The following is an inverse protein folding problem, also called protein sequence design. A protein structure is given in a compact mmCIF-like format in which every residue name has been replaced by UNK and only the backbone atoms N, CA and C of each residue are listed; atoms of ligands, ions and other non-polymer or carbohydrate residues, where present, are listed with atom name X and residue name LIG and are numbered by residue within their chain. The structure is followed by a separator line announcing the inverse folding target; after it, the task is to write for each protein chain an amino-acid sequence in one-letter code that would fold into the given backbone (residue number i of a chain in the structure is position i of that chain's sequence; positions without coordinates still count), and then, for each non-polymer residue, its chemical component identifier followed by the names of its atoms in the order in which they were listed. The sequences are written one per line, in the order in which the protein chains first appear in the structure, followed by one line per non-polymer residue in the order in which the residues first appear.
data_IF_959923403186
#
_entry.id   IF_959923403186
#
_cell.length_a   1.000
_cell.length_b   1.000
_cell.length_c   1.000
_cell.angle_alpha   90.00
_cell.angle_beta   90.00
_cell.angle_gamma   90.00
#
_symmetry.space_group_name_H-M   'P 1'
#
loop_
_entity.id
_entity.type
_entity.pdbx_description
1 polymer ?
#
# COMPACT_ATOMS: atom_id res chain seq x y z
N UNK A 1 29.00 -9.83 -14.70
CA UNK A 1 29.65 -10.91 -14.63
C UNK A 1 28.55 -11.66 -13.69
N UNK A 2 27.39 -12.07 -14.91
CA UNK A 2 27.12 -13.54 -15.42
C UNK A 2 26.88 -14.68 -14.13
N UNK A 3 25.80 -15.50 -14.44
CA UNK A 3 25.58 -16.84 -15.29
C UNK A 3 24.56 -16.96 -15.03
N UNK A 4 24.14 -17.10 -16.47
CA UNK A 4 22.61 -18.25 -17.41
C UNK A 4 23.30 -19.18 -17.47
N UNK A 5 22.47 -20.51 -17.29
CA UNK A 5 22.21 -21.74 -18.46
C UNK A 5 21.26 -22.58 -17.91
N UNK A 6 20.31 -22.90 -18.84
CA UNK A 6 20.22 -23.59 -20.58
C UNK A 6 19.02 -24.60 -20.81
N UNK A 7 18.36 -24.26 -21.85
CA UNK A 7 17.75 -24.76 -22.22
C UNK A 7 17.98 -25.26 -24.12
N UNK A 8 17.45 -26.36 -24.65
CA UNK A 8 17.53 -26.94 -25.77
C UNK A 8 18.40 -28.23 -26.20
N UNK A 9 17.39 -29.11 -26.38
CA UNK A 9 17.59 -29.31 -28.22
C UNK A 9 16.84 -30.96 -28.35
N UNK A 10 15.50 -30.89 -29.58
CA UNK A 10 15.64 -30.75 -30.61
C UNK A 10 15.62 -31.90 -31.39
N UNK A 11 14.63 -33.05 -32.05
CA UNK A 11 14.31 -33.44 -32.97
C UNK A 11 14.88 -34.46 -33.84
N UNK A 12 14.43 -35.76 -34.03
CA UNK A 12 14.22 -35.71 -35.67
C UNK A 12 13.86 -37.04 -35.96
N UNK A 13 12.94 -36.88 -37.50
CA UNK A 13 11.97 -37.79 -38.17
C UNK A 13 12.87 -37.71 -39.34
N UNK A 14 12.95 -39.15 -40.35
CA UNK A 14 12.01 -39.31 -41.63
C UNK A 14 11.66 -40.48 -41.50
N UNK A 15 10.69 -40.65 -42.18
CA UNK A 15 9.82 -41.84 -43.23
C UNK A 15 10.54 -43.33 -44.03
N UNK A 16 9.63 -44.17 -44.10
CA UNK A 16 9.67 -44.90 -45.76
C UNK A 16 8.48 -45.62 -45.80
N UNK A 17 8.18 -45.42 -46.58
CA UNK A 17 6.65 -45.80 -47.63
C UNK A 17 6.50 -47.45 -47.89
N UNK A 18 5.06 -48.46 -48.08
CA UNK A 18 4.97 -49.26 -48.89
C UNK A 18 3.22 -49.42 -48.61
N UNK A 19 2.57 -49.61 -50.19
CA UNK A 19 1.19 -50.03 -50.11
C UNK A 19 1.63 -51.24 -50.33
N UNK A 20 0.51 -52.15 -50.14
CA UNK A 20 -0.15 -53.39 -50.34
C UNK A 20 -1.46 -53.35 -50.09
N UNK A 21 -2.10 -54.20 -51.22
CA UNK A 21 -3.59 -54.66 -50.58
C UNK A 21 -3.73 -55.86 -50.56
N UNK A 22 -4.89 -56.31 -49.65
CA UNK A 22 -5.37 -57.35 -49.72
C UNK A 22 -6.97 -57.91 -49.18
N UNK A 23 -7.81 -57.98 -49.25
CA UNK A 23 -9.12 -58.31 -48.65
C UNK A 23 -9.30 -59.73 -48.13
N UNK A 24 -9.86 -59.56 -46.93
CA UNK A 24 -10.57 -61.14 -46.19
C UNK A 24 -9.87 -62.16 -45.99
N UNK A 25 -9.91 -62.66 -44.73
CA UNK A 25 -10.63 -63.38 -44.37
C UNK A 25 -10.88 -63.74 -42.57
N UNK A 26 -11.85 -64.52 -42.00
CA UNK A 26 -12.10 -64.33 -40.97
C UNK A 26 -11.10 -65.11 -40.04
N UNK A 27 -11.07 -64.87 -38.74
CA UNK A 27 -10.25 -64.75 -37.50
C UNK A 27 -10.87 -64.66 -36.27
N UNK A 28 -11.39 -66.06 -35.52
CA UNK A 28 -11.63 -66.53 -34.26
C UNK A 28 -11.65 -65.54 -32.93
N UNK A 29 -12.31 -65.73 -32.25
CA UNK A 29 -12.66 -64.13 -31.22
C UNK A 29 -11.35 -65.10 -30.02
N UNK A 30 -10.36 -64.05 -29.52
CA UNK A 30 -9.93 -64.02 -28.19
C UNK A 30 -10.23 -63.30 -27.40
N UNK A 31 -10.74 -64.15 -26.18
CA UNK A 31 -10.86 -63.30 -24.78
C UNK A 31 -10.02 -62.39 -24.58
N UNK A 32 -10.12 -60.92 -24.82
CA UNK A 32 -9.43 -60.44 -23.88
C UNK A 32 -9.49 -59.78 -22.41
N UNK A 33 -9.10 -60.40 -21.60
CA UNK A 33 -8.80 -59.99 -20.52
C UNK A 33 -8.12 -58.75 -19.96
N UNK A 34 -9.56 -58.17 -19.67
CA UNK A 34 -9.36 -56.49 -19.03
C UNK A 34 -8.68 -56.75 -17.54
N UNK A 35 -7.74 -56.38 -17.23
CA UNK A 35 -7.27 -56.06 -15.98
C UNK A 35 -7.67 -54.92 -15.91
N UNK A 36 -8.73 -54.60 -14.71
CA UNK A 36 -9.25 -53.37 -14.58
C UNK A 36 -8.38 -51.61 -13.74
N UNK A 37 -7.43 -51.44 -14.84
CA UNK A 37 -6.84 -50.49 -14.32
C UNK A 37 -7.03 -49.66 -13.11
N UNK A 38 -7.21 -49.79 -11.74
CA UNK A 38 -7.28 -48.93 -10.93
C UNK A 38 -7.11 -47.52 -11.07
N UNK A 39 -7.89 -46.73 -11.31
CA UNK A 39 -7.75 -45.08 -11.31
C UNK A 39 -7.96 -45.00 -10.28
N UNK A 40 -6.62 -44.23 -9.54
CA UNK A 40 -6.34 -43.74 -8.55
C UNK A 40 -6.90 -42.14 -8.43
N UNK A 41 -7.82 -42.09 -7.98
CA UNK A 41 -9.04 -40.92 -7.97
C UNK A 41 -7.61 -39.71 -7.27
N UNK A 42 -7.52 -39.04 -8.16
CA UNK A 42 -6.72 -37.74 -7.52
C UNK A 42 -7.49 -36.91 -6.62
N UNK A 43 -6.78 -36.58 -5.58
CA UNK A 43 -7.08 -36.20 -4.20
C UNK A 43 -8.17 -34.81 -4.67
N UNK A 44 -9.36 -34.94 -4.51
CA UNK A 44 -9.57 -33.50 -4.64
C UNK A 44 -9.29 -32.47 -4.28
N UNK A 45 -9.05 -31.10 -4.74
CA UNK A 45 -8.45 -30.06 -4.21
C UNK A 45 -9.15 -29.48 -3.22
N UNK A 46 -8.63 -29.27 -2.07
CA UNK A 46 -9.68 -28.95 -0.80
C UNK A 46 -10.47 -27.55 -2.21
N UNK A 47 -11.82 -27.44 -1.00
CA UNK A 47 -12.67 -26.18 -1.51
C UNK A 47 -12.01 -25.13 -0.64
N UNK A 48 -11.82 -24.07 -1.64
CA UNK A 48 -12.05 -22.57 -0.91
C UNK A 48 -13.01 -22.30 0.00
N UNK A 49 -12.84 -22.26 1.71
CA UNK A 49 -13.59 -21.89 2.46
C UNK A 49 -14.15 -19.92 2.16
N UNK A 50 -15.40 -19.67 2.06
CA UNK A 50 -15.53 -18.43 1.88
C UNK A 50 -15.43 -17.56 3.39
N UNK A 51 -14.83 -16.53 3.33
CA UNK A 51 -14.60 -15.48 4.41
C UNK A 51 -15.26 -14.45 4.29
N UNK A 52 -16.69 -13.74 5.11
CA UNK A 52 -17.35 -12.65 4.75
C UNK A 52 -16.64 -11.46 5.13
N UNK A 53 -15.38 -11.42 6.00
CA UNK A 53 -14.95 -10.53 6.27
C UNK A 53 -14.06 -9.81 5.28
N UNK A 54 -13.31 -11.33 4.72
CA UNK A 54 -12.37 -10.37 3.62
C UNK A 54 -12.98 -11.37 2.41
N UNK A 55 -13.97 -11.00 1.88
CA UNK A 55 -15.04 -11.96 0.65
C UNK A 55 -14.44 -12.31 -0.56
N UNK A 56 -13.23 -11.11 -0.75
CA UNK A 56 -12.21 -10.93 -2.48
C UNK A 56 -10.70 -12.03 -1.88
N UNK A 57 -10.53 -12.03 -0.84
CA UNK A 57 -9.49 -12.41 -0.31
C UNK A 57 -8.23 -11.19 -0.78
N UNK A 58 -8.26 -9.99 0.02
CA UNK A 58 -7.55 -8.69 -0.13
C UNK A 58 -6.19 -9.70 0.54
N UNK A 59 -6.28 -10.12 1.55
CA UNK A 59 -5.29 -11.24 2.31
C UNK A 59 -4.15 -11.14 1.66
N UNK A 60 -4.52 -12.39 0.78
CA UNK A 60 -3.66 -13.10 -0.63
C UNK A 60 -3.30 -12.36 -1.75
N UNK A 61 -3.39 -10.80 -1.48
CA UNK A 61 -2.76 -10.00 -2.68
C UNK A 61 -1.64 -9.21 -1.42
N UNK A 62 -1.69 -9.07 -0.58
CA UNK A 62 -0.41 -8.16 0.21
C UNK A 62 0.55 -9.11 0.21
N UNK A 63 1.56 -8.20 0.14
CA UNK A 63 2.96 -9.03 0.41
C UNK A 63 2.69 -8.71 2.42
N UNK A 64 3.99 -9.59 2.57
CA UNK A 64 4.20 -10.26 4.03
C UNK A 64 4.35 -9.16 5.04
N UNK A 65 5.49 -7.91 4.07
CA UNK A 65 5.39 -6.46 5.00
C UNK A 65 4.40 -5.90 5.07
N UNK A 66 3.20 -5.48 3.84
CA UNK A 66 2.19 -4.74 4.29
C UNK A 66 1.11 -5.45 5.44
N UNK A 67 1.13 -7.22 5.57
CA UNK A 67 0.43 -7.75 6.45
C UNK A 67 1.02 -7.06 7.61
N UNK A 68 2.18 -7.66 8.02
CA UNK A 68 3.16 -6.92 9.16
C UNK A 68 3.03 -5.66 9.54
N UNK A 69 3.11 -4.24 8.79
CA UNK A 69 2.66 -3.33 9.04
C UNK A 69 1.42 -2.78 9.80
N UNK A 70 0.50 -3.51 8.85
CA UNK A 70 -1.05 -3.35 8.62
C UNK A 70 -1.09 -3.93 10.61
N UNK A 71 -0.88 -5.33 10.59
CA UNK A 71 -1.15 -5.61 11.79
C UNK A 71 -0.41 -5.25 13.42
N UNK A 72 0.77 -5.17 13.39
CA UNK A 72 1.82 -4.21 14.29
C UNK A 72 0.55 -2.79 14.24
N UNK A 73 0.44 -2.11 13.14
CA UNK A 73 -0.39 -0.53 13.49
C UNK A 73 -1.65 -0.93 14.45
N UNK A 74 -2.47 -1.70 13.66
CA UNK A 74 -3.52 -2.55 14.37
C UNK A 74 -3.60 -2.15 15.83
N UNK A 75 -2.80 -3.29 16.45
CA UNK A 75 -2.51 -3.45 17.79
C UNK A 75 -2.41 -2.45 18.22
N UNK A 76 -1.37 -0.81 17.88
CA UNK A 76 -1.11 0.07 18.32
C UNK A 76 -2.78 0.66 18.48
N UNK A 77 -3.10 0.87 17.25
CA UNK A 77 -5.04 1.45 17.43
C UNK A 77 -5.86 0.72 18.87
N UNK A 78 -5.60 -0.30 18.51
CA UNK A 78 -6.45 -0.98 19.90
C UNK A 78 -6.61 -0.47 20.86
N UNK A 79 -5.06 -0.86 21.22
CA UNK A 79 -4.59 -1.09 22.74
C UNK A 79 -4.00 0.77 23.10
N UNK A 80 -4.02 1.89 22.00
CA UNK A 80 -3.34 2.81 22.69
C UNK A 80 -4.52 4.00 21.81
N UNK A 81 -5.23 4.11 21.07
CA UNK A 81 -6.62 5.25 20.70
C UNK A 81 -7.68 5.04 21.08
N UNK A 82 -8.16 3.07 20.98
CA UNK A 82 -9.55 3.44 21.02
C UNK A 82 -9.89 3.46 22.37
N UNK A 83 -9.05 3.51 23.17
CA UNK A 83 -9.72 3.53 24.80
C UNK A 83 -9.86 5.02 24.95
N UNK A 84 -9.36 6.23 23.95
CA UNK A 84 -8.72 7.16 24.42
C UNK A 84 -10.42 8.07 23.74
N UNK A 85 -10.51 7.79 22.77
CA UNK A 85 -11.60 8.30 21.29
C UNK A 85 -12.89 8.79 21.91
N UNK A 86 -13.30 8.08 23.29
CA UNK A 86 -15.02 8.24 23.58
C UNK A 86 -14.98 9.59 23.99
N UNK A 87 -13.81 9.83 25.05
CA UNK A 87 -14.14 10.95 26.18
C UNK A 87 -12.90 12.03 25.12
N UNK A 88 -11.77 12.04 24.37
CA UNK A 88 -11.26 12.78 23.26
C UNK A 88 -12.67 13.51 22.09
N UNK A 89 -13.55 12.81 21.56
CA UNK A 89 -14.32 13.06 20.72
C UNK A 89 -15.37 13.93 21.45
N UNK A 90 -15.93 13.38 22.72
CA UNK A 90 -16.74 13.89 23.19
C UNK A 90 -16.75 15.40 23.78
N UNK A 91 -15.68 15.40 24.23
CA UNK A 91 -15.01 17.10 25.01
C UNK A 91 -13.99 17.58 24.00
N UNK A 92 -13.70 17.48 22.53
CA UNK A 92 -13.20 17.54 21.47
C UNK A 92 -11.72 18.09 21.87
N UNK A 93 -11.15 17.34 22.62
CA UNK A 93 -9.61 16.90 23.02
C UNK A 93 -8.46 16.56 22.24
N UNK A 94 -7.87 16.81 21.31
CA UNK A 94 -6.75 16.25 20.59
C UNK A 94 -5.76 15.97 21.36
N UNK A 95 -5.21 14.93 21.39
CA UNK A 95 -3.91 14.40 22.07
C UNK A 95 -2.84 14.21 22.02
N UNK A 96 -1.39 15.61 21.69
CA UNK A 96 -0.85 15.78 20.82
C UNK A 96 0.15 14.54 20.95
N UNK A 97 0.30 13.72 21.60
CA UNK A 97 1.44 12.76 22.04
C UNK A 97 0.98 11.84 21.19
N UNK A 98 -0.16 11.37 20.24
CA UNK A 98 -0.34 10.62 19.33
C UNK A 98 0.23 11.03 18.19
N UNK A 99 0.30 12.07 17.84
CA UNK A 99 1.51 12.34 16.76
C UNK A 99 2.83 11.92 16.76
N UNK A 100 3.41 11.78 18.41
CA UNK A 100 4.67 11.49 18.59
C UNK A 100 4.92 9.93 18.80
N UNK A 101 3.82 9.36 19.06
CA UNK A 101 3.66 8.01 19.01
C UNK A 101 3.30 7.28 17.62
N UNK A 102 2.73 7.94 16.68
CA UNK A 102 2.52 7.77 15.49
C UNK A 102 4.67 7.51 14.83
N UNK A 103 5.27 8.59 15.45
CA UNK A 103 6.33 8.91 14.61
C UNK A 103 6.99 8.00 15.59
N UNK A 104 6.68 7.73 16.27
CA UNK A 104 8.14 6.28 16.40
C UNK A 104 7.65 4.71 15.87
N UNK A 105 6.75 4.45 15.92
CA UNK A 105 6.11 3.62 14.90
C UNK A 105 6.22 3.47 13.43
N UNK A 106 7.08 4.64 13.25
CA UNK A 106 7.53 5.16 11.96
C UNK A 106 6.29 4.74 10.81
N UNK A 107 4.97 5.75 11.41
CA UNK A 107 3.99 5.65 10.20
C UNK A 107 3.62 6.86 9.68
N UNK A 108 4.47 8.12 10.44
CA UNK A 108 4.53 9.47 9.24
C UNK A 108 5.65 9.18 8.26
N UNK A 109 4.77 10.14 7.27
CA UNK A 109 5.58 9.86 5.75
C UNK A 109 5.66 9.00 5.58
N UNK A 110 5.26 7.46 5.23
CA UNK A 110 5.65 6.48 5.20
C UNK A 110 5.81 5.70 3.86
N UNK A 111 5.87 6.31 3.21
CA UNK A 111 6.10 6.17 1.78
C UNK A 111 7.80 6.66 1.16
N UNK A 112 8.05 7.96 2.06
CA UNK A 112 9.45 8.68 1.38
C UNK A 112 10.55 7.69 2.06
N UNK A 113 11.47 7.75 1.05
CA UNK A 113 12.64 7.23 1.09
C UNK A 113 13.40 7.91 1.87
N UNK A 114 14.41 7.30 3.01
CA UNK A 114 15.44 8.37 3.86
C UNK A 114 15.05 8.99 4.84
N UNK A 115 15.32 9.97 5.44
CA UNK A 115 15.46 11.10 6.41
C UNK A 115 14.60 10.27 7.73
N UNK A 116 14.71 9.18 7.53
CA UNK A 116 14.14 8.44 9.04
C UNK A 116 12.79 7.91 8.46
N UNK A 117 12.71 8.38 7.36
CA UNK A 117 11.02 7.33 7.27
C UNK A 117 11.00 6.05 6.82
N UNK A 118 9.62 4.95 6.61
CA UNK A 118 9.68 3.95 6.59
C UNK A 118 10.38 3.43 5.31
N UNK A 119 9.99 4.48 3.85
CA UNK A 119 10.17 4.09 2.69
C UNK A 119 9.24 3.03 1.99
N UNK A 120 7.63 2.26 2.64
CA UNK A 120 7.17 1.56 2.09
C UNK A 120 6.24 1.64 1.15
N UNK A 121 5.22 1.15 0.62
CA UNK A 121 4.61 1.00 -0.75
C UNK A 121 2.96 1.53 -0.29
N UNK A 122 2.90 2.58 -1.64
CA UNK A 122 1.50 3.35 -1.28
C UNK A 122 0.32 2.32 -0.73
N UNK A 123 0.32 0.74 -0.99
CA UNK A 123 -0.55 0.16 -0.24
C UNK A 123 -0.45 -0.14 1.01
N UNK A 124 0.87 -0.26 1.96
CA UNK A 124 1.09 0.05 3.12
C UNK A 124 0.28 0.88 3.94
N UNK A 125 0.82 2.11 3.33
CA UNK A 125 0.04 3.25 3.43
C UNK A 125 -1.53 3.35 3.90
N UNK A 126 -2.09 2.62 2.62
CA UNK A 126 -3.45 2.89 2.87
C UNK A 126 -4.06 1.45 4.32
N UNK A 127 -2.86 0.35 3.72
CA UNK A 127 -3.55 0.04 4.96
C UNK A 127 -3.25 0.45 6.37
N UNK A 128 -2.30 0.96 6.74
CA UNK A 128 -1.82 2.11 8.23
C UNK A 128 -3.23 2.86 8.31
N UNK A 129 -3.68 3.53 7.22
CA UNK A 129 -5.02 4.75 6.88
C UNK A 129 -6.26 4.28 7.53
N UNK A 130 -6.29 2.72 6.76
CA UNK A 130 -7.49 1.79 7.14
C UNK A 130 -7.53 1.52 8.49
N UNK A 131 -6.46 1.17 9.28
CA UNK A 131 -6.16 0.97 10.76
C UNK A 131 -6.82 2.08 11.91
N UNK A 132 -5.92 3.30 11.86
CA UNK A 132 -6.19 4.48 12.25
C UNK A 132 -7.81 4.53 12.48
N UNK A 133 -8.25 5.02 10.58
CA UNK A 133 -9.92 5.39 10.58
C UNK A 133 -10.53 4.11 11.26
N UNK A 134 -10.43 2.91 11.19
CA UNK A 134 -11.11 1.74 12.04
C UNK A 134 -11.44 2.45 13.48
N UNK A 135 -10.33 3.06 14.12
CA UNK A 135 -10.45 3.93 15.51
C UNK A 135 -11.18 5.33 15.13
N UNK A 136 -11.00 6.08 14.90
CA UNK A 136 -11.29 7.22 14.49
C UNK A 136 -10.73 8.40 13.36
N UNK A 137 -11.70 8.74 12.47
CA UNK A 137 -11.65 9.92 11.29
C UNK A 137 -10.43 11.23 11.70
N UNK A 138 -10.79 11.71 12.46
CA UNK A 138 -10.25 12.67 13.29
C UNK A 138 -8.72 12.04 13.29
N UNK A 139 -8.03 11.11 13.90
CA UNK A 139 -7.00 10.65 13.92
C UNK A 139 -6.32 10.52 12.27
N UNK A 140 -7.21 9.90 11.87
CA UNK A 140 -6.75 9.57 10.30
C UNK A 140 -6.39 11.08 9.38
N UNK A 141 -7.06 11.86 10.46
CA UNK A 141 -6.85 13.01 9.31
C UNK A 141 -5.36 13.64 9.52
N UNK A 142 -5.30 14.03 11.04
CA UNK A 142 -3.65 14.04 11.53
C UNK A 142 -2.54 13.96 10.75
N UNK A 143 -2.71 12.26 10.72
CA UNK A 143 -1.79 11.45 9.49
C UNK A 143 -1.81 11.61 8.55
N UNK A 144 -3.11 12.05 7.67
CA UNK A 144 -3.03 12.39 6.67
C UNK A 144 -2.44 13.66 5.50
N UNK A 145 -2.87 14.73 6.71
CA UNK A 145 -2.18 15.84 6.98
C UNK A 145 -0.60 16.29 6.80
N UNK A 146 -0.27 15.11 8.02
CA UNK A 146 1.19 14.92 8.18
C UNK A 146 2.08 14.56 7.12
N UNK A 147 1.72 13.67 6.70
CA UNK A 147 2.72 12.73 5.67
C UNK A 147 2.19 13.10 4.23
N UNK A 148 0.83 13.23 3.68
CA UNK A 148 0.67 13.59 2.38
C UNK A 148 0.44 15.13 2.44
N UNK A 149 0.39 16.22 3.39
CA UNK A 149 -0.30 17.45 3.30
C UNK A 149 0.98 18.65 3.82
N UNK A 150 1.75 17.90 4.32
CA UNK A 150 3.41 18.68 4.83
C UNK A 150 4.39 17.44 3.90
N UNK A 151 4.72 16.76 4.82
CA UNK A 151 5.86 16.24 4.39
C UNK A 151 5.99 15.62 2.89
N UNK A 152 4.86 15.55 2.44
CA UNK A 152 4.98 15.02 0.76
C UNK A 152 5.67 16.37 0.49
N UNK A 153 4.82 17.69 0.09
CA UNK A 153 5.01 18.71 -0.71
C UNK A 153 6.76 19.35 0.06
N UNK A 154 7.27 18.91 0.67
CA UNK A 154 8.67 18.97 1.03
C UNK A 154 9.33 18.11 0.66
N UNK A 155 9.27 16.64 0.43
CA UNK A 155 10.36 15.78 -0.39
C UNK A 155 10.22 15.68 -1.61
N UNK A 156 8.69 16.35 -2.38
CA UNK A 156 8.58 16.37 -3.97
C UNK A 156 9.07 17.65 -4.35
N UNK A 157 8.93 18.83 -3.50
CA UNK A 157 8.78 20.24 -3.96
C UNK A 157 10.02 21.17 -3.06
N UNK A 158 10.39 20.80 -2.07
CA UNK A 158 11.41 20.94 -1.42
C UNK A 158 12.95 21.54 -1.66
N UNK A 159 13.58 22.26 -1.52
CA UNK A 159 14.95 21.94 -1.62
C UNK A 159 15.76 20.94 -0.43
N UNK A 160 16.93 20.29 -1.04
CA UNK A 160 17.91 19.33 -0.31
C UNK A 160 18.06 20.11 1.49
N UNK A 161 18.70 21.27 1.49
CA UNK A 161 18.50 21.70 2.83
C UNK A 161 17.44 21.67 3.69
N UNK A 162 16.01 21.94 2.63
CA UNK A 162 14.68 22.28 3.35
C UNK A 162 14.42 20.67 3.88
N UNK A 163 14.23 19.47 3.16
CA UNK A 163 14.37 18.59 3.31
C UNK A 163 15.21 17.61 4.71
N UNK A 164 16.09 17.92 4.83
CA UNK A 164 17.44 17.15 5.72
C UNK A 164 16.62 18.56 7.07
N UNK A 165 16.28 19.47 6.79
CA UNK A 165 16.26 20.75 7.86
C UNK A 165 14.45 19.76 8.64
N UNK A 166 13.43 19.46 7.79
CA UNK A 166 12.45 19.07 8.07
C UNK A 166 11.58 17.87 8.48
N UNK A 167 12.30 16.86 7.01
CA UNK A 167 11.84 15.64 6.95
C UNK A 167 11.60 15.07 8.27
N UNK A 168 13.29 14.62 8.81
CA UNK A 168 13.54 13.73 9.62
C UNK A 168 12.66 14.32 10.95
N UNK A 169 12.91 15.75 11.40
CA UNK A 169 11.89 15.97 12.68
C UNK A 169 10.16 15.69 12.73
N UNK A 170 9.65 15.85 11.28
CA UNK A 170 7.84 15.51 11.02
C UNK A 170 7.79 13.94 11.34
N UNK A 171 8.72 12.76 10.77
CA UNK A 171 8.73 11.51 10.80
C UNK A 171 8.62 11.34 12.20
N UNK A 172 9.75 11.77 13.02
CA UNK A 172 9.80 11.33 14.45
C UNK A 172 8.80 12.01 15.39
N UNK A 173 7.45 12.87 14.90
CA UNK A 173 6.57 13.84 14.93
C UNK A 173 6.84 14.52 16.24
N UNK A 174 8.15 15.12 16.04
CA UNK A 174 8.86 16.04 17.22
C UNK A 174 8.27 17.50 16.60
N UNK A 175 7.86 17.49 15.15
CA UNK A 175 6.97 19.22 14.55
C UNK A 175 6.00 18.68 14.16
N UNK A 176 4.83 19.63 14.35
CA UNK A 176 3.90 19.06 13.81
C UNK A 176 3.40 19.96 12.63
N UNK A 177 3.32 19.68 11.17
CA UNK A 177 2.24 20.52 10.51
C UNK A 177 1.13 21.10 9.75
N UNK A 178 1.04 21.85 9.22
CA UNK A 178 -0.77 22.19 8.66
C UNK A 178 -0.29 22.71 6.85
N UNK A 179 -1.57 22.35 6.12
CA UNK A 179 -1.45 22.70 5.24
C UNK A 179 -2.47 23.72 4.71
N UNK A 180 -1.83 25.17 4.75
CA UNK A 180 -3.01 26.21 4.59
C UNK A 180 -3.41 26.42 2.84
N UNK A 181 -4.52 26.05 2.42
CA UNK A 181 -4.29 25.96 1.09
C UNK A 181 -5.72 27.24 1.16
N UNK A 182 -7.10 26.48 1.71
CA UNK A 182 -8.02 26.78 1.68
C UNK A 182 -8.25 28.15 2.44
N UNK A 183 -9.64 29.19 2.01
CA UNK A 183 -9.39 30.28 2.50
C UNK A 183 -11.44 31.19 2.67
N UNK A 184 -11.53 31.66 3.80
CA UNK A 184 -12.59 32.47 3.55
C UNK A 184 -13.80 32.32 2.73
N UNK A 185 -12.89 33.06 1.61
CA UNK A 185 -14.07 32.97 0.17
C UNK A 185 -13.59 32.24 -0.58
N UNK A 186 -12.87 30.77 -0.65
CA UNK A 186 -11.98 30.24 -1.85
C UNK A 186 -12.09 28.92 -1.50
N UNK A 187 -13.03 27.83 -1.35
CA UNK A 187 -13.13 26.41 -1.43
C UNK A 187 -12.82 25.65 -2.42
N UNK A 188 -13.89 25.04 -3.44
CA UNK A 188 -13.07 24.43 -4.12
C UNK A 188 -12.67 24.98 -5.18
N UNK A 189 -13.01 26.66 -5.38
CA UNK A 189 -11.91 26.90 -6.30
C UNK A 189 -10.80 27.78 -5.69
N UNK A 190 -9.91 27.07 -5.80
CA UNK A 190 -8.61 27.55 -5.35
C UNK A 190 -7.34 28.65 -6.12
N UNK A 191 -7.92 28.69 -7.78
CA UNK A 191 -7.73 30.02 -8.84
C UNK A 191 -8.35 31.06 -7.75
N UNK A 192 -8.92 31.44 -7.47
CA UNK A 192 -9.87 32.65 -6.66
C UNK A 192 -8.88 32.94 -5.39
N UNK A 193 -7.61 32.29 -5.18
CA UNK A 193 -7.25 32.71 -3.67
C UNK A 193 -6.89 34.56 -3.57
N UNK A 194 -7.05 34.73 -2.62
CA UNK A 194 -6.69 36.50 -2.49
C UNK A 194 -5.15 36.41 -1.35
N UNK A 195 -5.06 35.10 -0.67
CA UNK A 195 -3.40 35.38 -0.09
C UNK A 195 -2.95 35.80 -1.05
N UNK A 196 -1.48 36.49 -0.90
CA UNK A 196 -0.83 37.08 -1.97
C UNK A 196 0.87 37.03 -1.15
N UNK A 197 1.83 36.53 -2.22
CA UNK A 197 2.76 36.43 -1.80
C UNK A 197 3.76 37.90 -2.32
N UNK A 198 4.46 39.22 -1.62
CA UNK A 198 5.19 39.60 -1.99
C UNK A 198 6.12 39.82 -1.96
N UNK A 199 7.36 39.84 -3.22
CA UNK A 199 8.82 39.74 -3.20
C UNK A 199 9.11 41.23 -2.70
N UNK A 200 10.40 41.30 -1.83
CA UNK A 200 11.36 42.33 -1.62
C UNK A 200 12.68 42.01 -1.80
N UNK A 201 12.88 43.16 -2.95
CA UNK A 201 14.40 42.79 -3.52
C UNK A 201 15.67 43.26 -2.27
N UNK A 202 15.63 44.06 -1.82
CA UNK A 202 16.20 44.72 -0.77
C UNK A 202 16.66 43.58 0.21
N UNK A 203 16.03 42.71 0.56
CA UNK A 203 16.12 41.72 1.67
C UNK A 203 16.07 39.93 1.16
N UNK A 204 16.16 39.84 -0.01
CA UNK A 204 15.93 39.02 -0.84
C UNK A 204 14.59 37.62 -0.01
N UNK A 205 13.26 38.48 0.64
CA UNK A 205 12.35 37.88 1.21
C UNK A 205 11.29 38.18 0.75
N UNK A 206 10.16 37.24 1.44
CA UNK A 206 8.59 37.43 0.92
C UNK A 206 7.89 38.00 1.79
N UNK A 207 7.17 38.85 1.55
CA UNK A 207 5.53 39.31 2.56
C UNK A 207 4.43 38.58 2.04
N UNK A 208 4.13 37.93 3.07
CA UNK A 208 2.90 36.81 2.49
C UNK A 208 1.56 37.65 3.44
N UNK A 209 0.46 37.83 3.06
CA UNK A 209 -0.65 38.70 3.20
C UNK A 209 -2.03 37.70 3.05
N UNK A 210 -2.68 37.48 3.97
CA UNK A 210 -4.20 36.99 3.55
C UNK A 210 -4.77 35.98 4.84
N UNK A 211 -5.47 35.22 4.54
CA UNK A 211 -6.45 34.09 6.04
C UNK A 211 -6.82 32.50 5.33
N UNK A 212 -6.06 32.03 6.46
CA UNK A 212 -6.54 30.37 5.79
C UNK A 212 -7.77 29.83 6.95
N UNK A 213 -8.05 29.55 6.51
CA UNK A 213 -9.58 28.57 7.10
C UNK A 213 -9.32 27.23 7.07
N UNK A 214 -10.11 26.27 7.83
CA UNK A 214 -11.87 26.14 8.25
C UNK A 214 -12.19 25.55 9.48
#
# INVERSE_FOLDING_TARGET
MALRNALCRLLVSPHRCAVLSASRSQGTAAQANWEAEKTEKKPKAPKVQFDWRDALNLEGQLTEDEIMIRDSFRTYCQEKLMPRILMANRNEVFHRDIVSEMGEMGVLGPTIQGFGCAGVSYVAYGLIAREVERVDSGYRSVMSVQSSLVMHPINAYGTEEQKQKYLPRLARGEILGCFGLTEPNHGSDPSGMETRAKYNPSSGTYSVTGSKTW
#
